data_IF_216555578131
#
_entry.id   IF_216555578131
#
_cell.length_a   1.000
_cell.length_b   1.000
_cell.length_c   1.000
_cell.angle_alpha   90.00
_cell.angle_beta   90.00
_cell.angle_gamma   90.00
#
_symmetry.space_group_name_H-M   'P 1'
#
loop_
_entity.id
_entity.type
_entity.pdbx_description
1 polymer ?
#
# COMPACT_ATOMS: atom_id res chain seq x y z
N UNK A 1 -31.17 -9.08 -1.82
CA UNK A 1 -30.50 -9.69 -1.04
C UNK A 1 -29.22 -9.06 -0.04
N UNK A 2 -29.53 -9.21 0.86
CA UNK A 2 -28.81 -8.16 2.19
C UNK A 2 -27.00 -8.73 1.95
N UNK A 3 -26.34 -8.01 0.80
CA UNK A 3 -24.46 -8.45 0.62
C UNK A 3 -24.26 -7.92 2.48
N UNK A 4 -24.03 -9.87 2.88
CA UNK A 4 -22.82 -9.39 4.36
C UNK A 4 -21.72 -9.10 4.07
N UNK A 5 -21.53 -7.51 4.33
CA UNK A 5 -20.25 -7.29 4.87
C UNK A 5 -19.21 -8.23 5.34
N UNK A 6 -17.88 -8.30 4.53
CA UNK A 6 -17.06 -9.49 4.95
C UNK A 6 -16.30 -8.81 5.08
N UNK A 7 -15.33 -8.26 6.20
CA UNK A 7 -14.35 -7.77 6.15
C UNK A 7 -13.11 -7.99 5.74
N UNK A 8 -12.99 -9.48 6.19
CA UNK A 8 -11.79 -10.35 5.73
C UNK A 8 -11.26 -9.98 3.90
N UNK A 9 -12.80 -10.11 3.19
CA UNK A 9 -12.19 -9.76 1.86
C UNK A 9 -11.10 -8.46 1.91
N UNK A 10 -11.33 -7.40 2.31
CA UNK A 10 -10.68 -6.40 2.50
C UNK A 10 -9.35 -6.12 3.14
N UNK A 11 -9.07 -7.18 4.24
CA UNK A 11 -7.99 -7.16 4.61
C UNK A 11 -6.93 -7.91 3.33
N UNK A 12 -7.68 -9.03 2.72
CA UNK A 12 -7.11 -10.16 2.06
C UNK A 12 -6.43 -9.06 0.92
N UNK A 13 -7.35 -8.06 0.69
CA UNK A 13 -6.99 -7.00 -0.89
C UNK A 13 -6.02 -6.79 -0.51
N UNK A 14 -5.56 -5.57 0.76
CA UNK A 14 -4.39 -4.94 0.98
C UNK A 14 -3.10 -5.74 1.57
N UNK A 15 -3.13 -7.17 1.65
CA UNK A 15 -2.54 -7.93 1.85
C UNK A 15 -1.69 -8.47 0.80
N UNK A 16 -2.66 -8.22 -0.21
CA UNK A 16 -2.31 -8.95 -1.39
C UNK A 16 -1.62 -7.75 -2.38
N UNK A 17 -2.04 -6.47 -2.33
CA UNK A 17 -1.17 -5.30 -2.66
C UNK A 17 0.10 -5.37 -2.07
N UNK A 18 0.09 -5.19 -0.56
CA UNK A 18 1.74 -5.60 0.22
C UNK A 18 2.59 -6.36 -0.23
N UNK A 19 1.71 -7.66 -0.36
CA UNK A 19 2.65 -8.79 -1.41
C UNK A 19 3.19 -8.12 -2.80
N UNK A 20 2.57 -7.68 -3.49
CA UNK A 20 2.69 -7.04 -4.94
C UNK A 20 3.75 -5.81 -4.60
N UNK A 21 3.97 -5.48 -3.47
CA UNK A 21 4.89 -4.54 -3.47
C UNK A 21 6.09 -5.28 -3.15
N UNK A 22 5.98 -5.82 -2.24
CA UNK A 22 7.41 -5.85 -1.98
C UNK A 22 8.16 -7.03 -3.38
N UNK A 23 7.34 -7.42 -3.62
CA UNK A 23 7.85 -8.34 -5.39
C UNK A 23 8.14 -7.12 -6.17
N UNK A 24 8.11 -6.16 -6.04
CA UNK A 24 8.06 -5.10 -7.10
C UNK A 24 9.49 -4.42 -6.72
N UNK A 25 9.54 -4.37 -5.43
CA UNK A 25 11.12 -4.08 -5.12
C UNK A 25 11.89 -4.59 -5.38
N UNK A 26 11.71 -6.28 -5.06
CA UNK A 26 12.80 -7.34 -5.31
C UNK A 26 12.90 -7.59 -6.80
N UNK A 27 11.90 -7.19 -7.74
CA UNK A 27 12.17 -8.01 -9.13
C UNK A 27 13.23 -6.53 -9.70
N UNK A 28 13.02 -5.23 -9.05
CA UNK A 28 13.71 -4.22 -9.23
C UNK A 28 14.70 -4.09 -9.49
N UNK A 29 14.79 -5.13 -7.86
CA UNK A 29 16.41 -4.98 -7.29
C UNK A 29 17.29 -6.05 -7.76
N UNK A 30 16.66 -7.27 -8.54
CA UNK A 30 17.63 -8.11 -9.37
C UNK A 30 17.19 -7.99 -11.04
N UNK A 31 16.64 -6.96 -11.50
CA UNK A 31 16.77 -6.66 -12.85
C UNK A 31 17.73 -5.47 -12.54
N UNK A 32 17.97 -4.63 -11.61
CA UNK A 32 19.04 -3.68 -11.15
C UNK A 32 20.42 -4.25 -11.25
N UNK A 33 20.66 -5.87 -10.23
CA UNK A 33 21.58 -6.22 -10.20
C UNK A 33 22.45 -7.10 -11.25
N UNK A 34 21.54 -7.55 -11.90
CA UNK A 34 21.75 -7.96 -13.90
C UNK A 34 22.05 -7.43 -14.69
N UNK A 35 21.68 -5.65 -14.68
CA UNK A 35 22.18 -4.95 -15.16
C UNK A 35 23.10 -4.08 -15.51
N UNK A 36 23.69 -4.00 -13.96
CA UNK A 36 24.84 -3.92 -13.20
C UNK A 36 25.76 -4.70 -13.50
N UNK A 37 25.71 -5.71 -12.91
CA UNK A 37 26.26 -7.04 -13.01
C UNK A 37 27.15 -6.88 -14.49
N UNK A 38 26.19 -6.76 -15.83
CA UNK A 38 26.58 -7.10 -17.14
C UNK A 38 27.32 -5.49 -17.14
N UNK A 39 27.05 -4.68 -17.33
CA UNK A 39 27.57 -3.67 -17.94
C UNK A 39 29.16 -3.92 -17.08
N UNK A 40 29.13 -3.92 -15.73
CA UNK A 40 31.05 -4.17 -15.24
C UNK A 40 31.15 -5.03 -15.84
N UNK A 41 30.70 -6.13 -16.53
CA UNK A 41 31.95 -6.80 -17.23
C UNK A 41 32.16 -6.49 -18.56
N UNK A 42 30.73 -5.59 -19.26
CA UNK A 42 31.08 -5.27 -20.73
C UNK A 42 32.10 -3.97 -20.76
N UNK A 43 32.84 -3.54 -19.39
CA UNK A 43 33.79 -2.81 -18.82
C UNK A 43 35.13 -3.70 -18.30
N UNK A 44 35.21 -4.62 -18.92
CA UNK A 44 36.25 -5.03 -18.19
C UNK A 44 36.72 -5.41 -16.77
N UNK A 45 35.53 -5.25 -15.83
CA UNK A 45 35.59 -5.09 -14.55
C UNK A 45 35.72 -7.04 -14.39
N UNK A 46 37.19 -6.74 -13.41
CA UNK A 46 37.11 -8.37 -12.72
C UNK A 46 36.76 -8.52 -11.26
N UNK A 47 36.02 -9.55 -10.71
CA UNK A 47 36.07 -10.12 -9.73
C UNK A 47 35.15 -9.10 -8.83
N UNK A 48 35.92 -8.77 -7.48
CA UNK A 48 34.65 -7.93 -6.65
C UNK A 48 34.40 -6.60 -6.97
N UNK A 49 34.64 -5.96 -8.81
CA UNK A 49 34.49 -4.82 -9.23
C UNK A 49 32.49 -5.04 -9.80
N UNK A 50 32.76 -6.30 -10.30
CA UNK A 50 31.71 -6.75 -10.86
C UNK A 50 30.47 -7.36 -9.93
N UNK A 51 31.12 -7.59 -8.82
CA UNK A 51 30.18 -7.42 -7.76
C UNK A 51 29.22 -6.23 -6.73
N UNK A 52 30.47 -5.18 -6.93
CA UNK A 52 30.11 -4.00 -6.44
C UNK A 52 29.27 -3.21 -6.86
N UNK A 53 29.39 -3.32 -8.53
CA UNK A 53 28.72 -2.92 -9.59
C UNK A 53 27.51 -3.07 -9.71
N UNK A 54 27.55 -4.68 -9.22
CA UNK A 54 25.92 -4.76 -9.39
C UNK A 54 25.01 -4.55 -8.85
N UNK A 55 25.69 -4.86 -7.27
CA UNK A 55 25.04 -4.16 -6.39
C UNK A 55 24.25 -2.56 -5.61
N UNK A 56 25.38 -1.91 -6.61
CA UNK A 56 25.02 -0.21 -6.44
C UNK A 56 24.06 -0.03 -7.16
N UNK A 57 23.98 -0.98 -8.49
CA UNK A 57 22.90 -0.66 -9.20
C UNK A 57 21.55 -1.60 -9.20
N UNK A 58 21.83 -2.42 -8.30
CA UNK A 58 20.64 -3.21 -7.37
C UNK A 58 20.24 -2.15 -6.95
N UNK A 59 20.94 -1.62 -5.76
CA UNK A 59 20.38 -0.77 -4.83
C UNK A 59 19.26 0.46 -5.58
N UNK A 60 19.97 1.24 -6.70
CA UNK A 60 19.53 2.35 -7.64
C UNK A 60 17.83 1.48 -7.89
N UNK A 61 18.04 0.28 -8.49
CA UNK A 61 17.05 -0.12 -8.66
C UNK A 61 15.78 -0.83 -7.61
N UNK A 62 16.32 -0.96 -6.62
CA UNK A 62 15.26 -1.17 -5.03
C UNK A 62 14.79 0.59 -5.02
N UNK A 63 15.60 1.60 -4.66
CA UNK A 63 15.23 3.04 -4.65
C UNK A 63 13.68 3.33 -5.55
N UNK A 64 13.69 2.79 -6.82
CA UNK A 64 12.99 3.22 -7.53
C UNK A 64 11.74 2.30 -7.77
N UNK A 65 12.02 1.38 -7.21
CA UNK A 65 10.86 0.15 -6.76
C UNK A 65 10.04 0.76 -5.61
N UNK A 66 10.79 1.21 -4.51
CA UNK A 66 10.03 1.25 -3.50
C UNK A 66 9.12 2.85 -4.06
N UNK A 67 9.24 3.41 -4.67
CA UNK A 67 7.97 4.35 -4.94
C UNK A 67 7.19 3.89 -5.47
N UNK A 68 7.40 2.90 -6.18
CA UNK A 68 5.67 2.31 -7.36
C UNK A 68 5.28 1.41 -6.02
N UNK A 69 5.73 0.86 -5.27
CA UNK A 69 5.04 0.24 -4.11
C UNK A 69 4.48 1.30 -3.16
N UNK A 70 4.97 2.14 -2.79
CA UNK A 70 4.18 3.50 -2.06
C UNK A 70 3.14 3.89 -2.98
N UNK A 71 2.90 4.13 -4.30
CA UNK A 71 1.88 3.96 -4.90
C UNK A 71 0.87 2.89 -4.79
N UNK A 72 1.07 1.59 -4.61
CA UNK A 72 0.27 0.51 -4.34
C UNK A 72 -0.39 0.88 -3.48
N UNK A 73 0.44 0.77 -1.93
CA UNK A 73 -0.03 1.22 -0.48
C UNK A 73 -0.81 2.42 -0.65
N UNK A 74 -0.79 3.80 -1.19
CA UNK A 74 -1.78 4.73 -0.87
C UNK A 74 -3.26 4.40 -1.34
N UNK A 75 -2.74 3.89 -3.27
CA UNK A 75 -4.38 2.93 -3.87
C UNK A 75 -5.14 2.20 -2.84
N UNK A 76 -4.50 1.55 -1.80
CA UNK A 76 -4.71 0.80 -0.96
C UNK A 76 -5.80 1.56 -0.12
N UNK A 77 -5.06 2.08 0.53
CA UNK A 77 -5.64 2.92 1.71
C UNK A 77 -6.59 3.92 1.30
N UNK A 78 -6.91 4.40 0.10
CA UNK A 78 -7.82 5.23 -0.89
C UNK A 78 -9.07 4.55 -0.55
N UNK A 79 -8.51 3.41 -1.12
CA UNK A 79 -10.25 2.28 -1.15
C UNK A 79 -10.75 1.68 -0.01
N UNK A 80 -9.69 1.85 1.61
CA UNK A 80 -10.27 1.38 2.59
C UNK A 80 -11.27 2.15 3.19
N UNK A 81 -11.03 3.67 2.81
CA UNK A 81 -11.05 4.70 3.27
C UNK A 81 -12.69 5.49 2.95
N UNK A 82 -12.96 5.11 1.37
CA UNK A 82 -13.96 5.00 0.79
C UNK A 82 -14.71 4.57 1.15
N UNK A 83 -14.88 3.11 1.47
CA UNK A 83 -15.31 1.77 2.06
C UNK A 83 -16.06 2.56 3.27
N UNK A 84 -15.11 2.46 3.91
CA UNK A 84 -15.27 3.04 5.84
C UNK A 84 -16.50 4.64 5.70
N UNK A 85 -16.18 5.44 4.59
CA UNK A 85 -16.93 6.68 4.24
C UNK A 85 -18.21 6.17 4.23
N UNK A 86 -18.57 5.40 3.01
CA UNK A 86 -19.72 4.41 2.64
C UNK A 86 -20.61 3.80 3.86
N UNK A 87 -19.91 3.04 4.41
CA UNK A 87 -20.40 2.00 5.78
C UNK A 87 -21.22 3.45 6.99
N UNK A 88 -20.41 4.34 6.61
CA UNK A 88 -20.35 5.34 7.90
C UNK A 88 -21.83 6.31 7.57
N UNK A 89 -22.24 6.60 5.97
CA UNK A 89 -23.22 7.49 5.32
C UNK A 89 -24.28 6.46 6.07
N UNK A 90 -23.93 5.01 5.93
CA UNK A 90 -25.23 4.29 5.22
C UNK A 90 -25.71 4.24 6.76
N UNK A 91 -25.29 3.76 7.56
CA UNK A 91 -25.50 4.38 9.51
C UNK A 91 -25.99 5.19 9.43
N UNK A 92 -25.22 6.47 9.24
CA UNK A 92 -26.38 7.75 9.61
C UNK A 92 -27.57 8.28 8.81
N UNK A 93 -27.38 7.42 7.58
CA UNK A 93 -28.74 7.49 6.89
C UNK A 93 -30.04 6.33 7.60
N UNK A 94 -29.74 5.41 8.29
CA UNK A 94 -30.22 4.53 8.70
C UNK A 94 -31.08 4.84 9.86
N UNK A 95 -30.09 5.95 11.13
CA UNK A 95 -29.99 6.72 12.23
C UNK A 95 -30.96 7.54 11.52
N UNK A 96 -31.10 8.32 10.85
CA UNK A 96 -32.15 9.18 10.77
C UNK A 96 -33.22 8.73 10.12
N UNK A 97 -33.55 8.08 9.08
CA UNK A 97 -34.69 7.36 8.67
C UNK A 97 -35.28 6.58 10.22
N UNK A 98 -34.64 5.86 11.01
CA UNK A 98 -35.33 5.29 12.59
C UNK A 98 -35.79 6.64 13.20
N UNK A 99 -35.52 8.09 12.93
CA UNK A 99 -35.82 9.07 13.91
C UNK A 99 -35.33 9.17 15.02
N UNK A 100 -33.65 8.33 15.11
CA UNK A 100 -33.31 8.86 16.29
C UNK A 100 -32.42 10.27 16.44
N UNK A 101 -32.42 11.09 16.96
CA UNK A 101 -31.39 12.63 16.65
C UNK A 101 -30.02 11.92 16.48
N UNK A 102 -29.03 12.71 15.99
CA UNK A 102 -27.97 12.84 16.23
C UNK A 102 -26.99 13.17 16.75
N UNK A 103 -27.77 13.17 18.43
CA UNK A 103 -26.96 13.54 19.24
C UNK A 103 -25.97 13.40 20.35
N UNK A 104 -25.89 12.21 20.14
CA UNK A 104 -24.89 11.30 21.16
C UNK A 104 -23.52 11.53 21.06
N UNK A 105 -22.93 11.91 19.97
CA UNK A 105 -21.12 12.23 19.83
C UNK A 105 -20.75 13.16 20.14
N UNK A 106 -21.91 14.74 19.93
CA UNK A 106 -21.75 16.24 19.76
C UNK A 106 -21.68 16.42 21.37
N UNK A 107 -22.80 16.07 22.45
CA UNK A 107 -23.46 15.77 23.23
C UNK A 107 -22.25 15.52 24.41
N UNK A 108 -21.66 14.56 24.25
CA UNK A 108 -20.34 14.14 25.15
C UNK A 108 -19.47 14.99 25.54
N UNK A 109 -18.75 15.93 24.24
CA UNK A 109 -17.76 16.84 24.52
C UNK A 109 -17.58 18.27 25.10
N UNK A 110 -19.00 18.42 24.70
CA UNK A 110 -19.44 20.07 25.42
C UNK A 110 -20.13 20.01 26.85
N UNK A 111 -20.36 18.74 27.64
CA UNK A 111 -20.71 18.76 29.48
C UNK A 111 -19.23 18.62 29.88
N UNK A 112 -18.13 18.58 29.63
CA UNK A 112 -16.66 18.73 30.36
C UNK A 112 -16.16 19.57 30.24
N UNK A 113 -17.02 21.17 29.86
CA UNK A 113 -16.50 22.26 29.82
C UNK A 113 -17.26 23.02 30.69
#
# INVERSE_FOLDING_TARGET
MAVRYDPSIITKHAQALYDRASLIIFAWGVIGFIAGAVMAKAMQAEGLFVVIGGLVVALIGVMFGRGRAFALQLQAQVALCQVATEANTRKTAEAAAAGVPPTTAVQMNSAAS
#
